data_IF_733139746381
#
_entry.id   IF_733139746381
#
_cell.length_a   1.000
_cell.length_b   1.000
_cell.length_c   1.000
_cell.angle_alpha   90.00
_cell.angle_beta   90.00
_cell.angle_gamma   90.00
#
_symmetry.space_group_name_H-M   'P 1'
#
loop_
_entity.id
_entity.type
_entity.pdbx_description
1 polymer ?
#
# COMPACT_ATOMS: atom_id res chain seq x y z
N UNK A 1 -25.18 -0.51 -18.35
CA UNK A 1 -24.31 -0.60 -17.27
C UNK A 1 -22.99 -0.31 -17.96
N UNK A 2 -22.83 0.78 -17.66
CA UNK A 2 -21.24 1.31 -17.97
C UNK A 2 -20.41 0.60 -17.80
N UNK A 3 -19.28 -0.54 -18.36
CA UNK A 3 -18.77 -1.06 -17.84
C UNK A 3 -17.29 -0.49 -17.32
N UNK A 4 -17.64 0.17 -16.00
CA UNK A 4 -16.45 0.36 -15.13
C UNK A 4 -14.95 -0.13 -15.20
N UNK A 5 -14.14 0.62 -15.66
CA UNK A 5 -12.81 0.07 -15.46
C UNK A 5 -12.16 -0.36 -14.26
N UNK A 6 -11.86 -1.98 -14.11
CA UNK A 6 -10.95 -2.50 -12.94
C UNK A 6 -9.31 -2.23 -13.25
N UNK A 7 -9.15 -2.32 -12.34
CA UNK A 7 -7.60 -2.53 -11.89
C UNK A 7 -7.21 -3.91 -12.66
N UNK A 8 -8.19 -5.08 -13.02
CA UNK A 8 -7.42 -6.11 -13.75
C UNK A 8 -7.74 -5.93 -14.98
N UNK A 9 -8.50 -4.71 -15.46
CA UNK A 9 -8.95 -4.78 -17.16
C UNK A 9 -7.01 -3.69 -17.25
N UNK A 10 -6.92 -2.73 -16.54
CA UNK A 10 -5.66 -1.56 -16.87
C UNK A 10 -4.59 -2.30 -16.41
N UNK A 11 -4.39 -3.46 -15.83
CA UNK A 11 -3.08 -3.94 -15.00
C UNK A 11 -2.51 -5.25 -15.56
N UNK A 12 -3.44 -5.81 -16.39
CA UNK A 12 -3.69 -7.10 -17.32
C UNK A 12 -1.89 -7.41 -17.96
N UNK A 13 -2.03 -6.25 -18.69
CA UNK A 13 -1.01 -6.45 -19.71
C UNK A 13 0.84 -5.80 -18.67
N UNK A 14 0.43 -5.01 -17.70
CA UNK A 14 1.79 -4.40 -16.50
C UNK A 14 2.10 -6.10 -16.03
N UNK A 15 1.23 -6.91 -15.68
CA UNK A 15 1.38 -7.51 -14.99
C UNK A 15 2.52 -8.74 -15.17
N UNK A 16 2.10 -9.17 -16.78
CA UNK A 16 2.60 -9.44 -17.93
C UNK A 16 4.21 -9.46 -18.47
N UNK A 17 4.37 -8.02 -17.64
CA UNK A 17 5.85 -7.77 -17.82
C UNK A 17 7.12 -8.17 -17.38
N UNK A 18 8.00 -8.54 -17.75
CA UNK A 18 9.13 -9.25 -17.21
C UNK A 18 9.15 -9.01 -15.85
N UNK A 19 9.76 -7.20 -16.20
CA UNK A 19 10.28 -6.72 -14.56
C UNK A 19 9.34 -7.07 -13.21
N UNK A 20 7.76 -7.05 -13.84
CA UNK A 20 6.89 -7.27 -12.16
C UNK A 20 6.63 -9.06 -12.23
N UNK A 21 7.16 -9.84 -12.87
CA UNK A 21 7.30 -11.43 -12.65
C UNK A 21 8.02 -11.82 -12.37
N UNK A 22 9.17 -10.83 -12.42
CA UNK A 22 10.58 -11.13 -11.60
C UNK A 22 10.43 -10.64 -10.05
N UNK A 23 9.89 -9.34 -9.82
CA UNK A 23 9.34 -9.20 -8.74
C UNK A 23 8.92 -10.18 -7.81
N UNK A 24 7.63 -10.52 -8.41
CA UNK A 24 7.39 -11.56 -7.56
C UNK A 24 7.79 -12.77 -7.38
N UNK A 25 8.83 -13.48 -8.48
CA UNK A 25 9.81 -14.50 -7.89
C UNK A 25 10.71 -13.90 -7.28
N UNK A 26 11.12 -12.95 -7.11
CA UNK A 26 12.52 -12.78 -6.40
C UNK A 26 11.59 -12.31 -4.37
N UNK A 27 10.49 -11.89 -4.51
CA UNK A 27 9.99 -11.96 -3.07
C UNK A 27 9.82 -13.07 -2.87
N UNK A 28 9.26 -14.15 -3.62
CA UNK A 28 8.55 -15.69 -3.34
C UNK A 28 9.65 -16.33 -3.34
N UNK A 29 10.89 -16.09 -3.94
CA UNK A 29 12.37 -17.15 -3.35
C UNK A 29 12.96 -16.38 -1.95
N UNK A 30 12.80 -15.05 -2.00
CA UNK A 30 13.11 -14.57 -0.26
C UNK A 30 12.39 -15.32 0.80
N UNK A 31 10.79 -15.42 0.79
CA UNK A 31 9.87 -15.85 1.67
C UNK A 31 10.27 -17.44 1.89
N UNK A 32 10.58 -18.61 0.63
CA UNK A 32 11.38 -19.29 0.63
C UNK A 32 11.82 -19.75 1.16
N UNK A 33 13.18 -19.10 1.26
CA UNK A 33 14.53 -18.75 2.03
C UNK A 33 14.70 -18.74 3.58
N UNK A 34 13.22 -18.22 4.08
CA UNK A 34 12.91 -18.20 5.45
C UNK A 34 13.17 -16.52 5.58
N UNK A 35 13.29 -15.96 4.60
CA UNK A 35 12.94 -14.21 5.05
C UNK A 35 11.52 -13.77 5.35
N UNK A 36 11.55 -13.21 6.48
CA UNK A 36 10.34 -12.70 6.66
C UNK A 36 10.35 -11.27 6.23
N UNK A 37 8.96 -11.20 5.16
CA UNK A 37 8.73 -10.00 4.15
C UNK A 37 7.35 -9.59 4.77
N UNK A 38 6.98 -8.67 4.73
CA UNK A 38 5.85 -7.99 5.15
C UNK A 38 5.62 -6.86 3.73
N UNK A 39 3.96 -6.69 3.91
CA UNK A 39 3.00 -6.75 4.54
C UNK A 39 3.06 -8.64 4.20
N UNK A 40 2.08 -9.77 4.92
CA UNK A 40 1.72 -11.31 4.10
C UNK A 40 1.12 -11.00 2.63
N UNK A 41 1.57 -11.73 2.42
CA UNK A 41 1.21 -12.20 0.56
C UNK A 41 0.02 -12.24 0.04
N UNK A 42 -0.96 -12.37 0.61
CA UNK A 42 -2.41 -11.73 0.68
C UNK A 42 -2.74 -10.52 0.84
N UNK A 43 -1.71 -9.58 1.55
CA UNK A 43 -2.62 -7.82 1.91
C UNK A 43 -1.66 -6.89 1.04
N UNK A 44 -0.61 -8.25 0.15
CA UNK A 44 0.31 -6.70 -0.50
C UNK A 44 -0.44 -5.62 -1.59
N UNK A 45 -1.62 -5.87 -2.36
CA UNK A 45 -2.27 -5.59 -2.92
C UNK A 45 -3.58 -5.12 -2.62
N UNK A 46 -3.76 -5.06 -1.40
CA UNK A 46 -4.55 -4.74 -0.57
C UNK A 46 -5.75 -3.11 -0.51
N UNK A 47 -4.42 -2.23 -1.18
CA UNK A 47 -5.15 -0.73 -1.79
C UNK A 47 -5.96 -1.07 -3.31
N UNK A 48 -5.53 -1.73 -3.86
CA UNK A 48 -6.10 -2.30 -5.11
C UNK A 48 -7.82 -2.93 -4.71
N UNK A 49 -7.93 -3.71 -3.74
CA UNK A 49 -8.85 -4.52 -3.67
C UNK A 49 -9.90 -3.72 -2.86
N UNK A 50 -9.32 -3.17 -1.63
CA UNK A 50 -10.40 -1.77 -1.06
C UNK A 50 -10.98 -0.55 -1.69
N UNK A 51 -10.01 -0.25 -2.76
CA UNK A 51 -10.22 0.71 -4.00
C UNK A 51 -10.80 0.32 -5.14
N UNK A 52 -11.37 0.13 -5.71
CA UNK A 52 -11.25 -0.19 -7.68
C UNK A 52 -11.47 1.02 -8.28
N UNK A 53 -10.66 0.42 -9.54
CA UNK A 53 -10.32 1.89 -10.09
C UNK A 53 -11.47 3.01 -10.44
N UNK A 54 -12.67 2.53 -11.02
CA UNK A 54 -13.90 3.58 -10.82
C UNK A 54 -13.96 4.51 -9.71
N UNK A 55 -13.96 4.04 -8.62
CA UNK A 55 -14.16 4.08 -7.05
C UNK A 55 -12.83 5.69 -6.55
N UNK A 56 -11.88 5.56 -7.06
CA UNK A 56 -10.61 6.50 -6.35
C UNK A 56 -11.19 7.77 -6.80
N UNK A 57 -11.58 8.29 -5.46
CA UNK A 57 -11.32 9.63 -5.72
C UNK A 57 -10.27 10.74 -5.02
N UNK A 58 -9.32 10.01 -3.87
CA UNK A 58 -7.94 10.48 -3.97
C UNK A 58 -7.01 9.53 -3.65
N UNK A 59 -5.65 9.87 -4.36
CA UNK A 59 -4.60 9.36 -4.35
C UNK A 59 -3.32 9.73 -2.76
N UNK A 60 -3.27 8.92 -1.88
CA UNK A 60 -2.15 9.25 -1.03
C UNK A 60 -0.84 8.52 -1.47
N UNK A 61 0.56 8.38 -1.59
CA UNK A 61 1.37 7.97 -1.72
C UNK A 61 2.00 7.64 -0.15
N UNK A 62 2.18 6.51 -0.20
CA UNK A 62 3.76 6.32 0.44
C UNK A 62 4.64 5.88 0.07
N UNK A 63 5.99 5.79 0.88
CA UNK A 63 7.15 5.11 -0.06
C UNK A 63 7.36 3.73 -0.06
N UNK A 64 7.23 2.98 1.47
CA UNK A 64 7.52 2.04 1.84
C UNK A 64 6.04 1.09 2.71
N UNK A 65 5.91 -0.08 2.49
CA UNK A 65 5.46 -0.68 3.87
C UNK A 65 6.19 -0.16 5.17
N UNK A 66 5.38 -0.52 6.37
CA UNK A 66 6.28 -0.72 7.65
C UNK A 66 6.94 -2.35 7.53
N UNK A 67 7.71 -2.09 8.38
CA UNK A 67 8.85 -3.20 8.80
C UNK A 67 8.93 -3.73 9.79
N UNK A 68 7.70 -3.54 10.42
CA UNK A 68 7.66 -4.20 11.84
C UNK A 68 6.90 -5.40 11.92
N UNK A 69 6.40 -6.14 12.63
CA UNK A 69 5.60 -7.25 13.16
C UNK A 69 4.38 -6.89 13.00
N UNK A 70 3.58 -7.39 11.94
CA UNK A 70 1.79 -6.71 12.38
C UNK A 70 1.50 -5.72 11.86
N UNK A 71 2.45 -4.73 11.27
CA UNK A 71 2.03 -3.16 11.12
C UNK A 71 1.52 -2.87 9.90
N UNK A 72 2.38 -3.39 8.98
CA UNK A 72 1.64 -3.43 7.47
C UNK A 72 0.99 -4.44 6.99
N UNK A 73 -0.25 -3.93 6.03
CA UNK A 73 -1.83 -4.59 5.31
C UNK A 73 -1.48 -4.28 4.53
N UNK A 74 -1.00 -3.69 3.63
CA UNK A 74 -1.06 -3.34 2.24
C UNK A 74 -1.93 -2.15 1.68
N UNK A 75 -1.86 -1.08 3.16
CA UNK A 75 -2.19 0.35 2.50
C UNK A 75 -1.61 1.32 3.38
N UNK A 76 -0.86 2.22 2.84
CA UNK A 76 0.09 2.98 2.74
C UNK A 76 -0.29 4.17 3.99
N UNK A 77 0.92 4.27 5.19
CA UNK A 77 0.38 4.84 6.84
C UNK A 77 -0.61 3.71 7.33
N UNK A 78 -1.29 3.10 6.87
CA UNK A 78 -1.88 2.27 8.14
C UNK A 78 -1.45 1.03 8.78
N UNK A 79 -2.16 0.68 10.00
CA UNK A 79 -0.99 -0.18 11.02
C UNK A 79 -2.87 -1.14 11.10
N UNK A 80 -2.41 -2.08 11.34
CA UNK A 80 -3.32 -3.17 11.67
C UNK A 80 -4.07 -2.81 13.35
N UNK A 81 -5.26 -3.09 13.48
CA UNK A 81 -5.81 -3.17 15.20
C UNK A 81 -5.00 -3.31 16.20
N UNK A 82 -5.04 -2.10 17.50
CA UNK A 82 -3.85 -2.98 18.29
C UNK A 82 -2.28 -2.51 18.57
N UNK A 83 -1.58 -2.30 17.13
CA UNK A 83 -0.81 -2.00 17.07
C UNK A 83 -1.04 -0.32 16.85
N UNK A 84 0.61 0.37 17.80
CA UNK A 84 0.66 1.75 18.12
C UNK A 84 0.20 2.57 17.00
N UNK A 85 -0.21 3.72 17.12
CA UNK A 85 -0.65 4.73 16.16
C UNK A 85 0.95 5.09 15.37
N UNK A 86 1.39 5.04 14.17
CA UNK A 86 3.14 5.42 13.64
C UNK A 86 3.04 7.02 13.75
N UNK A 87 4.16 7.34 14.07
CA UNK A 87 4.46 8.84 14.22
C UNK A 87 4.01 9.54 12.87
N UNK A 88 4.19 9.04 11.90
CA UNK A 88 3.54 10.25 10.74
C UNK A 88 2.05 10.35 10.12
N UNK A 89 1.14 8.69 10.82
CA UNK A 89 -0.20 8.61 10.85
C UNK A 89 -0.29 9.75 12.14
N UNK A 90 0.25 9.69 13.01
CA UNK A 90 -0.08 10.64 14.45
C UNK A 90 0.33 12.58 13.72
N UNK A 91 1.17 12.76 13.05
CA UNK A 91 1.14 14.02 12.48
C UNK A 91 0.00 14.22 11.55
N UNK A 92 -0.95 13.10 10.22
CA UNK A 92 -1.97 13.21 9.79
C UNK A 92 -3.31 14.01 10.39
N UNK A 93 -3.18 12.81 11.60
CA UNK A 93 -4.34 13.31 12.51
C UNK A 93 -4.39 14.73 13.18
N UNK A 94 -3.03 14.81 13.40
CA UNK A 94 -3.05 15.91 14.39
C UNK A 94 -3.18 17.61 13.47
N UNK A 95 -2.76 17.18 11.81
CA UNK A 95 -2.99 18.06 11.18
C UNK A 95 -4.62 18.07 10.57
N UNK A 96 -5.20 17.07 10.42
CA UNK A 96 -6.94 16.54 10.40
C UNK A 96 -7.59 17.01 11.31
N UNK A 97 -7.36 17.23 12.88
CA UNK A 97 -7.80 17.56 13.91
C UNK A 97 -7.72 19.52 14.04
N UNK A 98 -6.27 19.41 13.11
CA UNK A 98 -6.64 21.26 13.35
C UNK A 98 -7.28 21.87 12.37
N UNK A 99 -7.80 21.21 10.79
CA UNK A 99 -8.06 21.76 9.74
C UNK A 99 -9.68 21.52 9.23
N UNK A 100 -10.16 20.15 10.31
CA UNK A 100 -11.57 19.48 9.79
C UNK A 100 -12.31 19.97 11.05
N UNK A 101 -13.45 20.73 10.69
CA UNK A 101 -14.05 20.95 12.27
C UNK A 101 -14.79 19.56 12.35
N UNK A 102 -14.91 19.54 13.73
CA UNK A 102 -15.24 18.38 14.64
C UNK A 102 -14.99 17.04 14.03
N UNK A 103 -13.47 16.90 13.42
CA UNK A 103 -13.05 15.79 13.39
C UNK A 103 -12.41 15.15 15.41
N UNK A 104 -12.07 14.05 15.29
CA UNK A 104 -11.49 13.74 16.48
C UNK A 104 -10.33 12.78 16.39
N UNK A 105 -9.36 12.89 16.87
CA UNK A 105 -8.43 11.78 16.40
C UNK A 105 -8.88 10.32 17.06
N UNK A 106 -9.07 9.48 15.87
CA UNK A 106 -8.87 7.54 16.58
C UNK A 106 -8.11 7.23 17.27
N UNK A 107 -8.68 6.31 17.81
CA UNK A 107 -7.55 5.74 19.02
C UNK A 107 -6.72 4.48 17.97
N UNK A 108 -6.66 4.31 16.51
CA UNK A 108 -6.44 3.32 16.00
C UNK A 108 -5.73 3.87 15.02
N UNK A 109 -5.07 3.07 14.44
CA UNK A 109 -4.17 3.57 12.80
C UNK A 109 -4.31 3.06 11.95
N UNK A 110 -5.89 1.98 11.72
CA UNK A 110 -6.55 1.31 10.59
C UNK A 110 -7.27 1.87 9.93
N UNK A 111 -7.22 2.13 8.63
CA UNK A 111 -7.72 2.95 7.88
C UNK A 111 -8.58 2.81 6.42
N UNK A 112 -8.83 1.50 6.68
CA UNK A 112 -9.47 0.63 5.86
C UNK A 112 -10.96 1.25 5.48
N UNK A 113 -11.38 1.88 6.28
CA UNK A 113 -12.43 3.41 5.59
C UNK A 113 -12.11 3.98 5.01
N UNK A 114 -10.75 4.34 5.14
CA UNK A 114 -10.74 5.46 3.76
C UNK A 114 -10.58 4.73 2.39
N UNK A 115 -9.89 3.88 2.95
CA UNK A 115 -9.79 2.87 1.40
C UNK A 115 -11.50 2.55 0.92
N UNK A 116 -12.54 2.37 1.40
CA UNK A 116 -13.73 2.00 1.00
C UNK A 116 -14.50 3.15 0.19
N UNK A 117 -13.87 4.58 0.87
CA UNK A 117 -14.75 5.65 0.56
C UNK A 117 -14.50 6.13 -0.62
N UNK A 118 -12.99 5.25 -1.26
CA UNK A 118 -12.33 6.08 -2.83
C UNK A 118 -11.01 6.71 -2.05
N UNK A 119 -10.57 6.19 -1.03
CA UNK A 119 -8.90 6.74 -0.84
C UNK A 119 -7.80 5.92 -1.35
N UNK A 120 -7.42 5.48 -2.54
CA UNK A 120 -6.26 5.06 -2.36
C UNK A 120 -5.05 5.26 -2.12
N UNK A 121 -4.81 4.52 -0.86
CA UNK A 121 -3.59 4.53 -0.10
C UNK A 121 -2.24 3.59 -0.92
N UNK A 122 -1.53 4.03 -1.25
CA UNK A 122 -0.75 3.10 -1.99
C UNK A 122 0.91 3.54 -1.87
N UNK A 123 1.38 2.69 -1.58
CA UNK A 123 3.03 2.79 -1.08
C UNK A 123 3.92 2.47 -2.62
N UNK A 124 4.42 3.33 -3.01
CA UNK A 124 5.22 3.15 -3.98
C UNK A 124 6.26 1.97 -4.10
N UNK A 125 6.54 1.10 -2.97
CA UNK A 125 7.34 -0.24 -2.66
C UNK A 125 6.06 -0.94 -2.07
N UNK A 126 5.39 -2.08 -2.63
CA UNK A 126 4.63 -3.38 -2.17
C UNK A 126 5.21 -3.71 -0.84
N UNK A 127 6.08 -4.36 -0.74
CA UNK A 127 6.95 -5.20 0.39
C UNK A 127 8.44 -4.91 1.09
N UNK A 128 8.47 -5.19 2.10
CA UNK A 128 9.94 -4.67 2.76
C UNK A 128 10.23 -5.60 3.57
N UNK A 129 11.71 -6.34 3.72
CA UNK A 129 11.98 -7.08 4.51
C UNK A 129 12.05 -6.93 6.10
N UNK A 130 11.70 -7.84 7.16
CA UNK A 130 11.42 -7.42 8.79
C UNK A 130 12.96 -6.96 9.27
N UNK A 131 12.85 -5.52 9.75
CA UNK A 131 13.13 -4.86 10.20
C UNK A 131 14.71 -3.55 9.12
N UNK A 132 14.60 -3.74 7.86
CA UNK A 132 14.89 -3.55 6.76
C UNK A 132 14.46 -2.40 5.76
N UNK A 133 14.40 -1.31 6.52
CA UNK A 133 13.90 -0.34 5.47
C UNK A 133 14.68 -0.35 4.45
N UNK A 134 13.68 0.13 2.85
CA UNK A 134 14.00 0.08 1.57
C UNK A 134 14.35 -0.64 1.10
N UNK A 135 14.67 -2.05 1.69
CA UNK A 135 15.24 -3.90 1.44
C UNK A 135 14.44 -4.10 -0.16
N UNK A 136 13.77 -3.61 -0.53
CA UNK A 136 12.69 -3.99 -1.49
C UNK A 136 12.75 -2.49 -2.73
N UNK A 137 13.50 -1.42 -2.31
CA UNK A 137 13.01 -0.15 -2.95
C UNK A 137 13.35 -0.33 -4.63
N UNK A 138 14.93 -1.26 -5.17
CA UNK A 138 15.10 -1.27 -6.08
C UNK A 138 14.12 -2.19 -7.17
N UNK A 139 13.25 -3.22 -6.13
CA UNK A 139 12.35 -4.48 -6.29
C UNK A 139 11.16 -3.28 -7.06
N UNK A 140 11.23 -2.52 -8.26
CA UNK A 140 9.83 -2.10 -9.22
C UNK A 140 9.18 -1.08 -8.75
N UNK A 141 8.70 -1.07 -7.28
CA UNK A 141 7.44 -0.16 -6.89
C UNK A 141 7.89 0.82 -7.64
N UNK A 142 8.54 1.75 -7.94
CA UNK A 142 8.87 2.94 -8.69
C UNK A 142 8.13 2.86 -10.17
N UNK A 143 8.53 1.44 -11.03
CA UNK A 143 8.23 1.55 -12.57
C UNK A 143 6.65 1.23 -12.35
N UNK A 144 5.97 0.72 -11.80
CA UNK A 144 4.28 0.42 -11.70
C UNK A 144 3.51 2.08 -11.68
N UNK A 145 4.10 2.68 -11.02
CA UNK A 145 3.35 3.80 -10.53
C UNK A 145 4.15 5.21 -11.93
N UNK A 146 4.94 4.97 -12.06
CA UNK A 146 5.66 6.03 -13.02
C UNK A 146 6.17 5.23 -14.22
N UNK A 147 5.06 5.01 -15.17
CA UNK A 147 5.27 5.44 -16.71
C UNK A 147 5.32 6.70 -17.01
N UNK A 148 6.81 7.28 -17.08
CA UNK A 148 6.38 9.09 -17.58
C UNK A 148 6.60 7.92 -19.64
N UNK A 149 5.66 8.74 -19.76
CA UNK A 149 5.64 9.11 -21.03
C UNK A 149 7.07 9.48 -21.52
N UNK A 150 8.02 9.11 -22.25
CA UNK A 150 8.83 9.38 -23.02
C UNK A 150 8.35 10.15 -24.57
#
# INVERSE_FOLDING_TARGET
MANELTWHDVLAEEKQQPYFLNTLQTVASERQSGVTIYPPQKDVFNAFRFTELGDVKVVILGQDPYHGPGQAHGLAFSVRPGIAIPPSLLNMYKELENTIPGFTRPNHGYLESWARQGVLLLNTVLTVRAGQAHSHASLVGRRLLIKSSA
#
